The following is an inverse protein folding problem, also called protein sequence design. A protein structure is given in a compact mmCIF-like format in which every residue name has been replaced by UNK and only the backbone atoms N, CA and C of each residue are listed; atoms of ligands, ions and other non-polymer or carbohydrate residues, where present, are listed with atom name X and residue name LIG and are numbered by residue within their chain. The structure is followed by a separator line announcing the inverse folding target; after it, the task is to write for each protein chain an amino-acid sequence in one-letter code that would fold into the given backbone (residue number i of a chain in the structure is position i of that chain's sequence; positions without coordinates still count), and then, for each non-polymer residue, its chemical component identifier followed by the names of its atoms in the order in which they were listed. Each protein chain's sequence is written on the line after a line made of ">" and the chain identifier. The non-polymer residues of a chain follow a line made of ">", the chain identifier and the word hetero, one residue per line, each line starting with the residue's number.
data_IF_847193178304
#
_entry.id   IF_847193178304
#
_cell.length_a   1.000
_cell.length_b   1.000
_cell.length_c   1.000
_cell.angle_alpha   90.00
_cell.angle_beta   90.00
_cell.angle_gamma   90.00
#
_symmetry.space_group_name_H-M   'P 1'
#
loop_
_entity.id
_entity.type
_entity.pdbx_description
1 polymer ?
#
# COMPACT_ATOMS: atom_id res chain seq x y z
N UNK A 1 -20.64 -3.47 -2.41
CA UNK A 1 -21.19 -3.97 -1.35
C UNK A 1 -22.41 -2.58 -1.55
N UNK A 2 -23.46 -2.76 -1.02
CA UNK A 2 -24.68 -2.06 -0.98
C UNK A 2 -25.14 -1.19 -0.07
N UNK A 3 -24.54 -1.29 1.03
CA UNK A 3 -24.59 -0.39 2.67
C UNK A 3 -23.55 0.01 3.34
N UNK A 4 -22.40 -0.23 2.60
CA UNK A 4 -21.11 0.31 2.89
C UNK A 4 -20.47 1.59 2.22
N UNK A 5 -20.08 2.86 3.48
CA UNK A 5 -18.99 4.08 2.56
C UNK A 5 -17.86 3.97 3.24
N UNK A 6 -16.81 4.34 2.45
CA UNK A 6 -15.88 4.06 2.61
C UNK A 6 -14.98 5.76 1.86
N UNK A 7 -13.72 6.26 3.07
CA UNK A 7 -13.22 7.21 2.36
C UNK A 7 -11.77 6.50 2.84
N UNK A 8 -10.50 7.50 2.50
CA UNK A 8 -9.06 7.55 3.12
C UNK A 8 -9.11 7.81 3.97
N UNK A 9 -8.22 7.38 4.90
CA UNK A 9 -7.41 7.71 6.37
C UNK A 9 -6.54 8.67 6.09
N UNK A 10 -6.21 9.63 7.10
CA UNK A 10 -5.52 11.16 7.25
C UNK A 10 -4.03 10.33 6.76
N UNK A 11 -3.66 8.81 7.15
CA UNK A 11 -2.39 8.61 7.37
C UNK A 11 -2.10 8.11 5.99
N UNK A 12 -2.81 7.92 5.28
CA UNK A 12 -3.22 7.16 3.84
C UNK A 12 -2.45 8.48 2.61
N UNK A 13 -2.61 9.64 3.22
CA UNK A 13 -1.73 10.80 2.40
C UNK A 13 -0.49 10.60 2.74
N UNK A 14 0.56 9.81 3.86
CA UNK A 14 1.69 9.90 3.73
C UNK A 14 1.76 8.38 2.70
N UNK A 15 1.31 8.10 2.33
CA UNK A 15 1.54 6.43 1.05
C UNK A 15 1.35 6.98 -0.07
N UNK A 16 0.90 7.85 -0.15
CA UNK A 16 -0.15 8.28 -1.98
C UNK A 16 0.88 10.07 -2.13
N UNK A 17 1.38 10.29 -1.33
CA UNK A 17 2.33 11.46 -1.44
C UNK A 17 3.06 11.78 -2.74
N UNK A 18 2.95 12.77 -3.37
CA UNK A 18 3.93 12.69 -4.98
C UNK A 18 3.69 11.82 -5.91
N UNK A 19 2.57 11.24 -5.87
CA UNK A 19 2.52 9.76 -6.52
C UNK A 19 2.65 10.25 -7.93
N UNK A 20 1.64 11.55 -8.30
CA UNK A 20 1.60 12.42 -9.35
C UNK A 20 2.59 12.88 -10.36
N UNK A 21 4.08 12.67 -9.61
CA UNK A 21 5.21 13.55 -9.92
C UNK A 21 5.94 12.54 -10.23
N UNK A 22 5.83 11.20 -11.24
CA UNK A 22 6.77 10.65 -11.76
C UNK A 22 8.06 9.56 -10.75
N UNK A 23 7.34 9.80 -9.53
CA UNK A 23 8.18 9.02 -8.44
C UNK A 23 8.46 7.32 -8.53
N UNK A 24 7.45 6.66 -8.83
CA UNK A 24 7.28 5.53 -8.74
C UNK A 24 7.32 4.86 -10.41
N UNK A 25 8.18 3.81 -10.48
CA UNK A 25 7.78 2.93 -11.78
C UNK A 25 6.06 2.28 -12.26
N UNK A 26 5.45 2.58 -13.34
CA UNK A 26 4.73 2.20 -13.74
C UNK A 26 4.08 1.24 -14.72
N UNK A 27 3.34 0.09 -14.05
CA UNK A 27 3.01 -1.31 -15.52
C UNK A 27 1.63 -1.13 -15.76
N UNK A 28 1.03 -1.87 -16.80
CA UNK A 28 -0.16 -2.08 -17.34
C UNK A 28 -0.93 -2.85 -16.29
N UNK A 29 -1.98 -2.60 -16.05
CA UNK A 29 -3.41 -3.18 -15.39
C UNK A 29 -3.50 -4.72 -16.32
N UNK A 30 -4.38 -5.38 -15.30
CA UNK A 30 -4.39 -6.97 -15.99
C UNK A 30 -5.11 -7.09 -17.70
N UNK A 31 -5.93 -6.06 -17.66
CA UNK A 31 -6.37 -5.72 -19.30
C UNK A 31 -5.43 -4.61 -20.39
N UNK A 32 -4.46 -4.12 -20.03
CA UNK A 32 -3.67 -3.50 -20.60
C UNK A 32 -4.37 -1.93 -20.89
N UNK A 33 -5.62 -1.81 -20.05
CA UNK A 33 -6.28 -0.27 -20.37
C UNK A 33 -5.96 0.75 -19.67
N UNK A 34 -5.05 0.90 -18.03
CA UNK A 34 -5.00 1.58 -18.00
C UNK A 34 -3.19 1.13 -16.67
N UNK A 35 -2.85 1.98 -16.39
CA UNK A 35 -1.24 2.25 -16.00
C UNK A 35 -1.56 2.15 -14.22
N UNK A 36 -1.14 1.23 -13.68
CA UNK A 36 -0.71 1.06 -12.16
C UNK A 36 0.93 1.14 -11.45
N UNK A 37 0.70 1.83 -10.46
CA UNK A 37 2.11 1.89 -9.80
C UNK A 37 2.42 0.29 -9.29
N UNK A 38 3.80 0.46 -9.40
CA UNK A 38 4.55 -0.77 -8.68
C UNK A 38 4.88 -1.20 -7.54
N UNK A 39 5.18 0.55 -7.01
CA UNK A 39 4.85 0.23 -5.51
C UNK A 39 4.08 1.66 -5.00
N UNK A 40 4.03 2.01 -4.26
CA UNK A 40 3.33 3.27 -3.35
C UNK A 40 4.96 3.99 -2.69
N UNK A 41 4.78 5.24 -2.81
CA UNK A 41 6.33 6.04 -2.41
C UNK A 41 5.98 6.40 -0.83
N UNK A 42 5.34 5.61 -0.47
CA UNK A 42 5.51 6.01 1.72
C UNK A 42 6.21 6.51 2.13
N UNK A 43 6.91 8.01 2.56
CA UNK A 43 7.10 8.59 3.22
C UNK A 43 7.37 7.76 5.08
N UNK A 44 6.96 6.93 5.14
CA UNK A 44 6.88 6.46 5.79
C UNK A 44 7.12 4.46 6.12
N UNK A 45 8.10 4.24 6.84
CA UNK A 45 8.11 2.52 7.20
C UNK A 45 6.89 1.81 7.17
N UNK A 46 5.81 2.13 6.50
CA UNK A 46 4.46 1.47 6.27
C UNK A 46 4.60 -0.25 7.12
N UNK A 47 5.67 -0.93 6.47
CA UNK A 47 5.90 -2.50 7.03
C UNK A 47 5.75 -2.56 8.16
N UNK A 48 6.63 -1.74 8.60
CA UNK A 48 6.97 -1.59 10.09
C UNK A 48 5.79 -1.30 11.30
N UNK A 49 5.06 0.48 10.81
CA UNK A 49 4.22 1.00 11.38
C UNK A 49 3.05 -0.42 11.49
N UNK A 50 2.33 -0.82 10.74
CA UNK A 50 1.15 -1.81 10.35
C UNK A 50 1.22 -3.26 10.29
N UNK A 51 2.54 -3.65 10.04
CA UNK A 51 2.94 -5.01 10.12
C UNK A 51 2.32 -5.45 8.94
N UNK A 52 2.33 -7.15 9.16
CA UNK A 52 2.37 -7.58 7.60
C UNK A 52 1.89 -9.34 8.34
N UNK A 53 0.86 -10.08 8.13
CA UNK A 53 0.89 -11.34 8.19
C UNK A 53 0.30 -11.91 7.13
N UNK A 54 0.80 -13.45 6.46
CA UNK A 54 0.70 -13.76 5.77
C UNK A 54 0.86 -15.25 5.33
N UNK A 55 0.17 -16.12 4.79
CA UNK A 55 0.45 -17.72 4.64
C UNK A 55 0.44 -18.19 3.03
N UNK A 56 1.54 -18.71 2.76
CA UNK A 56 2.11 -18.87 1.68
C UNK A 56 2.31 -20.31 1.31
N UNK A 57 2.10 -21.51 0.42
CA UNK A 57 2.45 -22.87 0.34
C UNK A 57 4.19 -22.63 1.18
N UNK A 58 4.10 -23.41 2.08
CA UNK A 58 5.69 -23.83 2.92
C UNK A 58 5.87 -22.42 3.80
N UNK A 59 5.12 -21.18 3.70
CA UNK A 59 5.83 -20.30 4.18
C UNK A 59 4.94 -19.33 5.09
N UNK A 60 5.12 -18.75 6.11
CA UNK A 60 4.27 -18.00 7.03
C UNK A 60 4.97 -16.49 7.38
N UNK A 61 4.56 -15.44 7.38
CA UNK A 61 4.90 -14.14 7.91
C UNK A 61 4.28 -13.81 8.86
N UNK A 62 5.03 -12.95 9.49
CA UNK A 62 4.31 -11.98 11.31
C UNK A 62 5.14 -11.24 11.29
N UNK A 63 4.89 -10.14 11.16
CA UNK A 63 5.58 -8.72 11.05
C UNK A 63 4.51 -8.11 12.33
N UNK A 64 5.26 -7.45 13.66
CA UNK A 64 4.21 -6.81 14.17
C UNK A 64 4.07 -5.49 14.53
N UNK A 65 3.32 -4.39 15.03
CA UNK A 65 3.48 -3.19 14.48
C UNK A 65 3.92 -2.66 15.56
N UNK A 66 4.51 -1.23 14.90
CA UNK A 66 5.79 -0.65 15.88
C UNK A 66 4.98 0.34 15.97
N UNK A 67 5.89 1.45 17.26
CA UNK A 67 5.03 3.03 17.58
C UNK A 67 5.87 3.74 16.05
N UNK A 68 5.65 4.42 15.90
CA UNK A 68 6.08 6.38 15.45
C UNK A 68 6.91 6.84 16.18
N UNK A 69 6.11 6.83 17.30
CA UNK A 69 7.24 7.93 18.19
C UNK A 69 6.99 9.55 18.09
#
# INVERSE_FOLDING_TARGET
>A
MRYTEARLSSISETILRDIDRDTVDTTDNFDATLKEPLFLPALLPNMLLMGSEGIAVGMATKIPTHNLA
#
